data_IF_947813901805
#
_entry.id   IF_947813901805
#
_cell.length_a   1.000
_cell.length_b   1.000
_cell.length_c   1.000
_cell.angle_alpha   90.00
_cell.angle_beta   90.00
_cell.angle_gamma   90.00
#
_symmetry.space_group_name_H-M   'P 1'
#
loop_
_entity.id
_entity.type
_entity.pdbx_description
1 polymer ?
#
# COMPACT_ATOMS: atom_id res chain seq x y z
N UNK A 1 -42.18 -24.53 15.61
CA UNK A 1 -41.59 -23.15 15.70
C UNK A 1 -40.33 -23.30 16.07
N UNK A 2 -38.95 -24.16 15.59
CA UNK A 2 -37.94 -25.08 16.25
C UNK A 2 -37.06 -25.44 15.55
N UNK A 3 -37.28 -25.35 14.35
CA UNK A 3 -35.84 -25.15 13.27
C UNK A 3 -35.22 -24.37 13.55
N UNK A 4 -35.42 -22.68 13.70
CA UNK A 4 -34.85 -22.25 14.19
C UNK A 4 -33.93 -21.45 15.46
N UNK A 5 -34.11 -22.45 16.39
CA UNK A 5 -33.31 -22.89 17.52
C UNK A 5 -32.54 -24.06 17.19
N UNK A 6 -32.59 -24.74 16.64
CA UNK A 6 -31.52 -25.91 15.86
C UNK A 6 -30.83 -25.40 15.40
N UNK A 7 -30.66 -24.08 14.12
CA UNK A 7 -30.05 -23.48 13.30
C UNK A 7 -28.90 -22.61 14.55
N UNK A 8 -29.37 -21.91 15.33
CA UNK A 8 -28.45 -21.21 16.32
C UNK A 8 -27.51 -22.24 17.07
N UNK A 9 -27.90 -23.52 17.74
CA UNK A 9 -27.56 -24.22 18.13
C UNK A 9 -26.14 -24.61 17.67
N UNK A 10 -26.52 -25.35 16.61
CA UNK A 10 -25.81 -26.43 15.73
C UNK A 10 -24.60 -25.36 14.57
N UNK A 11 -24.43 -23.99 14.79
CA UNK A 11 -23.30 -22.84 14.18
C UNK A 11 -23.61 -23.20 12.36
N UNK A 12 -24.77 -23.96 11.85
CA UNK A 12 -24.97 -23.95 10.48
C UNK A 12 -25.71 -22.75 10.28
N UNK A 13 -25.26 -21.53 11.09
CA UNK A 13 -26.37 -20.94 10.02
C UNK A 13 -25.64 -20.49 8.97
N UNK A 14 -25.91 -21.26 7.63
CA UNK A 14 -25.23 -20.80 6.19
C UNK A 14 -25.56 -19.64 6.13
N UNK A 15 -24.53 -18.30 5.85
CA UNK A 15 -24.93 -17.38 5.14
C UNK A 15 -25.57 -17.58 3.75
N UNK A 16 -26.66 -17.03 3.16
CA UNK A 16 -26.97 -16.87 2.17
C UNK A 16 -26.19 -16.35 1.04
N UNK A 17 -25.35 -17.05 0.58
CA UNK A 17 -24.34 -16.88 -0.48
C UNK A 17 -25.19 -15.65 -1.38
N UNK A 18 -24.69 -14.87 -1.34
CA UNK A 18 -24.88 -13.24 -1.93
C UNK A 18 -23.94 -13.42 -3.16
N UNK A 19 -23.60 -14.75 -3.57
CA UNK A 19 -22.78 -14.46 -4.97
C UNK A 19 -23.48 -15.35 -6.17
N UNK A 20 -24.42 -15.35 -6.16
CA UNK A 20 -25.68 -15.64 -7.64
C UNK A 20 -25.76 -14.44 -8.47
N UNK A 21 -24.96 -13.92 -8.41
CA UNK A 21 -24.86 -13.34 -9.93
C UNK A 21 -25.04 -13.98 -11.39
N UNK A 22 -25.81 -14.65 -11.72
CA UNK A 22 -26.30 -15.61 -12.53
C UNK A 22 -26.58 -14.21 -13.92
N UNK A 23 -24.98 -14.20 -13.98
CA UNK A 23 -25.04 -13.81 -15.33
C UNK A 23 -24.76 -14.47 -16.41
N UNK A 24 -25.82 -14.63 -17.93
CA UNK A 24 -26.30 -15.72 -18.66
C UNK A 24 -25.44 -15.71 -19.54
N UNK A 25 -24.60 -16.46 -19.21
CA UNK A 25 -23.11 -16.96 -20.48
C UNK A 25 -22.88 -18.21 -19.92
N UNK A 26 -23.46 -19.46 -20.41
CA UNK A 26 -23.25 -20.88 -20.87
C UNK A 26 -24.28 -21.83 -21.52
N UNK A 27 -24.40 -21.29 -23.29
CA UNK A 27 -24.80 -21.94 -24.26
C UNK A 27 -23.54 -22.70 -24.37
N UNK A 28 -22.85 -23.57 -24.28
CA UNK A 28 -22.00 -23.92 -24.96
C UNK A 28 -20.92 -25.24 -23.94
N UNK A 29 -22.01 -26.93 -24.22
CA UNK A 29 -22.13 -28.01 -24.08
C UNK A 29 -20.69 -28.48 -23.13
N UNK A 30 -20.90 -29.44 -22.85
CA UNK A 30 -20.59 -31.01 -22.07
C UNK A 30 -19.61 -31.17 -21.11
N UNK A 31 -20.35 -31.72 -20.31
CA UNK A 31 -19.85 -33.42 -19.92
C UNK A 31 -18.74 -33.42 -19.35
N UNK A 32 -18.05 -33.24 -18.09
CA UNK A 32 -17.99 -34.57 -17.36
C UNK A 32 -17.84 -34.26 -15.94
N UNK A 33 -18.99 -35.17 -15.24
CA UNK A 33 -18.79 -35.08 -13.74
C UNK A 33 -17.51 -35.71 -13.09
N UNK A 34 -16.74 -34.70 -12.84
CA UNK A 34 -15.19 -35.12 -12.39
C UNK A 34 -15.64 -35.57 -10.75
N UNK A 35 -15.13 -36.96 -10.40
CA UNK A 35 -15.72 -37.08 -9.05
C UNK A 35 -14.82 -36.16 -8.02
N UNK A 36 -15.78 -36.14 -7.53
CA UNK A 36 -15.65 -35.41 -6.10
C UNK A 36 -14.40 -35.86 -5.41
N UNK A 37 -15.03 -37.47 -4.92
CA UNK A 37 -13.84 -38.26 -3.83
C UNK A 37 -12.48 -38.20 -4.50
N UNK A 38 -12.05 -38.14 -5.52
CA UNK A 38 -10.26 -38.18 -6.00
C UNK A 38 -9.85 -37.06 -5.49
N UNK A 39 -10.35 -35.84 -5.14
CA UNK A 39 -9.31 -34.40 -4.09
C UNK A 39 -9.13 -34.84 -2.48
N UNK A 40 -8.91 -36.31 -2.21
CA UNK A 40 -8.37 -36.92 -0.92
C UNK A 40 -6.85 -37.39 -0.74
N UNK A 41 -6.54 -37.67 -2.49
CA UNK A 41 -5.16 -37.85 -2.35
C UNK A 41 -4.43 -36.46 -1.48
N UNK A 42 -3.70 -36.69 -0.19
CA UNK A 42 -3.30 -36.02 0.34
C UNK A 42 -1.65 -36.02 -0.09
N UNK A 43 -1.35 -34.97 -0.95
CA UNK A 43 -0.32 -34.62 -1.29
C UNK A 43 0.63 -33.55 -0.50
N UNK A 44 0.24 -34.03 1.11
CA UNK A 44 0.95 -33.40 1.76
C UNK A 44 2.22 -33.79 2.45
N UNK A 45 3.55 -34.22 2.38
CA UNK A 45 4.59 -35.19 2.59
C UNK A 45 5.08 -35.13 1.15
N UNK A 46 5.65 -34.34 0.25
CA UNK A 46 6.70 -34.42 -0.32
C UNK A 46 7.85 -34.61 0.71
N UNK A 47 8.51 -35.30 0.66
CA UNK A 47 9.80 -35.41 1.76
C UNK A 47 10.92 -34.58 1.32
N UNK A 48 11.25 -34.03 2.23
CA UNK A 48 12.04 -32.61 2.16
C UNK A 48 13.57 -33.25 1.70
N UNK A 49 13.81 -32.74 0.22
CA UNK A 49 14.72 -33.77 -1.02
C UNK A 49 16.24 -32.46 0.05
N UNK A 50 17.47 -33.28 -0.15
CA UNK A 50 18.41 -32.55 0.06
C UNK A 50 18.81 -31.49 -0.70
N UNK A 51 17.74 -31.30 -1.58
CA UNK A 51 18.44 -30.14 -2.85
C UNK A 51 17.11 -29.32 -2.34
N UNK A 52 16.28 -29.52 -1.55
CA UNK A 52 15.42 -28.41 -1.05
C UNK A 52 15.82 -27.46 0.30
N UNK A 53 16.91 -28.46 1.28
CA UNK A 53 17.34 -28.08 2.12
C UNK A 53 18.73 -27.09 1.45
N UNK A 54 19.15 -27.55 0.70
CA UNK A 54 20.16 -26.55 0.01
C UNK A 54 19.40 -25.20 -0.39
N UNK A 55 18.79 -25.36 -1.09
CA UNK A 55 17.87 -24.07 -1.99
C UNK A 55 17.29 -23.68 -0.62
N UNK A 56 16.99 -23.73 0.10
CA UNK A 56 16.55 -23.03 1.65
C UNK A 56 17.66 -22.51 2.23
N UNK A 57 18.79 -23.34 2.51
CA UNK A 57 20.26 -22.20 3.27
C UNK A 57 20.49 -21.87 1.78
N UNK A 58 20.67 -21.75 0.88
CA UNK A 58 21.03 -20.34 0.16
C UNK A 58 19.96 -19.12 0.02
N UNK A 59 18.63 -19.57 0.13
CA UNK A 59 17.85 -18.59 0.49
C UNK A 59 17.64 -17.90 1.59
N UNK A 60 18.19 -18.55 2.28
CA UNK A 60 18.66 -17.50 4.10
C UNK A 60 19.95 -17.07 3.92
N UNK A 61 20.80 -17.50 3.01
CA UNK A 61 22.09 -16.92 3.13
C UNK A 61 21.87 -15.41 2.53
N UNK A 62 21.12 -15.48 1.13
CA UNK A 62 20.77 -14.12 0.48
C UNK A 62 19.79 -13.39 1.25
N UNK A 63 18.71 -13.41 2.27
CA UNK A 63 17.95 -13.12 2.92
C UNK A 63 18.67 -12.25 4.05
N UNK A 64 20.10 -13.04 4.79
CA UNK A 64 20.81 -12.48 5.79
C UNK A 64 21.63 -11.43 4.93
N UNK A 65 22.23 -11.66 3.37
CA UNK A 65 23.07 -10.58 3.50
C UNK A 65 22.09 -9.04 2.56
N UNK A 66 20.47 -9.38 2.10
CA UNK A 66 20.09 -8.53 1.80
C UNK A 66 19.40 -7.42 2.83
N UNK A 67 19.49 -8.15 4.49
CA UNK A 67 19.45 -7.51 5.76
C UNK A 67 20.48 -6.48 6.16
N UNK A 68 21.94 -6.97 5.85
CA UNK A 68 22.96 -6.41 5.39
C UNK A 68 22.98 -5.25 5.28
N UNK A 69 22.99 -5.41 3.76
CA UNK A 69 23.01 -4.40 3.02
C UNK A 69 21.63 -3.12 3.30
N UNK A 70 20.50 -3.63 3.70
CA UNK A 70 19.82 -2.65 4.29
C UNK A 70 20.17 -1.90 5.76
N UNK A 71 20.75 -2.93 6.24
CA UNK A 71 21.17 -1.49 7.39
C UNK A 71 22.18 -0.88 7.74
N UNK A 72 23.13 -0.95 6.26
CA UNK A 72 24.09 -0.01 6.13
C UNK A 72 23.21 0.92 5.19
N UNK A 73 22.55 1.02 4.43
CA UNK A 73 21.93 1.78 3.72
C UNK A 73 20.93 2.89 4.81
N UNK A 74 20.59 2.34 5.71
CA UNK A 74 20.02 2.81 7.38
C UNK A 74 20.85 3.81 7.65
N UNK A 75 21.70 3.04 7.77
CA UNK A 75 23.32 4.08 8.66
C UNK A 75 23.30 5.44 7.92
N UNK A 76 23.82 4.68 6.47
CA UNK A 76 24.54 5.93 5.72
C UNK A 76 23.19 7.03 5.29
N UNK A 77 21.88 6.86 5.47
CA UNK A 77 20.45 7.89 5.66
C UNK A 77 20.73 8.92 7.22
N UNK A 78 20.98 7.63 7.95
CA UNK A 78 21.12 8.60 9.21
C UNK A 78 22.20 9.10 9.09
N UNK A 79 23.73 9.41 8.51
CA UNK A 79 24.69 10.16 8.52
C UNK A 79 24.45 10.92 7.67
N UNK A 80 23.61 11.27 6.81
CA UNK A 80 23.49 12.13 5.84
C UNK A 80 22.45 13.11 6.13
N UNK A 81 21.72 12.75 7.17
CA UNK A 81 20.11 13.31 7.93
C UNK A 81 20.84 14.46 8.97
N UNK A 82 22.08 13.73 9.70
CA UNK A 82 22.66 14.43 10.89
C UNK A 82 23.78 15.43 9.89
N UNK A 83 24.11 15.20 9.06
CA UNK A 83 25.27 15.78 8.55
C UNK A 83 24.10 17.54 8.05
N UNK A 84 22.66 17.07 7.29
CA UNK A 84 22.01 18.25 7.05
C UNK A 84 21.40 19.01 8.32
N UNK A 85 21.36 18.17 9.47
CA UNK A 85 20.85 19.30 10.36
C UNK A 85 21.68 19.73 10.84
N UNK A 86 23.10 19.75 10.58
CA UNK A 86 24.45 20.35 11.21
C UNK A 86 24.75 21.89 10.18
N UNK A 87 24.60 21.39 8.82
CA UNK A 87 24.33 22.21 8.10
C UNK A 87 23.32 23.57 8.17
N UNK A 88 22.23 22.97 8.62
CA UNK A 88 21.12 23.77 8.52
C UNK A 88 21.21 24.89 10.44
N UNK A 89 21.77 23.90 11.44
CA UNK A 89 22.61 24.77 12.78
C UNK A 89 23.73 25.96 12.28
N UNK A 90 24.30 25.72 11.28
CA UNK A 90 25.27 26.72 10.91
C UNK A 90 24.85 27.54 10.33
N UNK A 91 24.04 27.47 9.45
CA UNK A 91 22.97 28.46 8.36
C UNK A 91 22.10 29.27 9.75
N UNK A 92 21.10 28.57 10.87
CA UNK A 92 20.90 29.22 11.91
C UNK A 92 21.41 30.20 12.35
N UNK A 93 22.91 29.82 12.80
CA UNK A 93 23.61 30.59 13.47
C UNK A 93 24.11 31.86 12.59
N UNK A 94 24.71 31.43 11.32
CA UNK A 94 25.16 32.85 10.44
C UNK A 94 23.89 33.85 10.24
N UNK A 95 22.50 33.35 10.15
CA UNK A 95 21.34 33.98 9.98
C UNK A 95 21.31 35.02 11.62
N UNK A 96 21.00 34.09 12.31
CA UNK A 96 21.42 35.28 13.77
C UNK A 96 21.94 36.13 14.17
N UNK A 97 23.59 35.77 13.20
CA UNK A 97 23.97 36.66 13.38
C UNK A 97 24.22 38.12 12.63
N UNK A 98 23.12 38.11 11.62
CA UNK A 98 23.28 39.06 10.54
C UNK A 98 21.68 40.00 10.92
N UNK A 99 21.01 39.24 11.71
CA UNK A 99 19.54 39.81 12.30
C UNK A 99 20.01 40.58 13.31
N UNK A 100 19.94 42.23 13.52
CA UNK A 100 20.09 43.15 14.59
C UNK A 100 19.09 42.63 15.38
N UNK A 101 19.31 42.71 16.89
CA UNK A 101 18.92 42.42 18.06
C UNK A 101 16.94 42.91 17.71
N UNK A 102 16.73 44.25 16.77
CA UNK A 102 15.80 45.39 16.76
C UNK A 102 14.56 44.65 16.25
N UNK A 103 15.20 43.59 15.43
CA UNK A 103 13.81 43.60 14.55
C UNK A 103 13.12 42.25 15.08
N UNK A 104 13.20 42.15 16.63
CA UNK A 104 12.32 40.78 17.20
C UNK A 104 11.83 41.31 18.29
N UNK A 105 11.42 42.51 18.69
CA UNK A 105 11.16 42.73 19.48
C UNK A 105 9.69 43.37 19.64
N UNK A 106 8.70 42.92 18.49
CA UNK A 106 7.25 43.35 18.73
C UNK A 106 6.34 41.70 18.04
N UNK A 107 6.71 41.05 18.69
CA UNK A 107 5.17 39.91 19.00
C UNK A 107 5.29 39.55 20.14
N UNK A 108 4.28 39.81 20.84
CA UNK A 108 3.26 39.36 22.45
C UNK A 108 3.50 38.11 22.26
N UNK A 109 3.33 37.34 23.28
CA UNK A 109 2.92 36.07 22.84
C UNK A 109 1.69 35.77 22.90
N UNK A 110 1.11 35.56 21.46
CA UNK A 110 -0.14 35.06 21.56
C UNK A 110 -0.76 34.14 22.11
N UNK A 111 -1.33 33.88 23.30
CA UNK A 111 -1.98 32.86 23.96
C UNK A 111 -2.91 31.94 23.02
N UNK A 112 -2.25 31.03 22.59
CA UNK A 112 -3.43 30.12 22.31
C UNK A 112 -4.39 29.40 23.20
N UNK A 113 -5.79 29.65 23.16
CA UNK A 113 -6.65 29.18 24.00
C UNK A 113 -6.48 27.33 24.30
N UNK A 114 -5.42 27.02 24.86
CA UNK A 114 -6.03 25.64 25.83
C UNK A 114 -7.13 25.21 26.14
N UNK A 115 -8.23 24.92 25.42
CA UNK A 115 -9.08 24.07 26.32
C UNK A 115 -8.57 22.22 26.47
N UNK A 116 -8.52 22.23 27.62
CA UNK A 116 -8.62 20.99 28.25
C UNK A 116 -9.54 20.27 28.60
N UNK A 117 -9.95 18.98 27.85
CA UNK A 117 -10.78 18.11 28.38
C UNK A 117 -10.18 16.54 27.31
N UNK A 118 -10.19 15.63 28.54
CA UNK A 118 -9.68 14.25 28.17
C UNK A 118 -10.76 13.16 27.87
N UNK A 119 -10.14 12.62 27.38
CA UNK A 119 -10.72 10.99 27.63
C UNK A 119 -11.53 10.40 26.14
N UNK A 120 -10.67 9.09 25.59
CA UNK A 120 -11.36 8.02 24.99
C UNK A 120 -11.65 8.08 23.75
N UNK A 121 -10.34 7.00 22.93
CA UNK A 121 -10.60 6.07 21.65
C UNK A 121 -11.08 6.77 20.53
N UNK A 122 -9.97 7.00 19.49
CA UNK A 122 -10.32 5.99 18.01
C UNK A 122 -9.72 6.49 17.28
N UNK A 123 -8.98 5.25 16.52
CA UNK A 123 -8.54 5.49 15.20
C UNK A 123 -8.71 6.58 14.20
N UNK A 124 -7.56 7.05 12.96
CA UNK A 124 -7.73 8.14 12.42
C UNK A 124 -9.18 8.80 11.17
N UNK A 125 -9.16 9.90 11.96
CA UNK A 125 -10.42 9.81 10.75
C UNK A 125 -9.43 11.10 9.90
N UNK A 126 -8.70 11.08 9.06
CA UNK A 126 -8.63 11.66 7.81
C UNK A 126 -9.41 12.05 6.77
N UNK A 127 -10.35 13.17 7.26
CA UNK A 127 -11.15 13.53 6.47
C UNK A 127 -11.76 13.29 4.53
N UNK A 128 -12.58 12.69 4.53
CA UNK A 128 -13.04 12.52 2.95
C UNK A 128 -12.98 13.72 2.20
N UNK A 129 -12.87 14.90 1.81
CA UNK A 129 -13.26 15.83 1.19
C UNK A 129 -13.52 15.34 -0.23
N UNK A 130 -15.05 15.11 0.05
CA UNK A 130 -16.22 15.15 -1.26
C UNK A 130 -16.18 15.40 -2.84
N UNK A 131 -15.98 15.22 -3.79
CA UNK A 131 -16.26 15.70 -5.41
C UNK A 131 -16.18 16.99 -5.52
N UNK A 132 -14.79 17.04 -6.14
CA UNK A 132 -14.59 17.39 -7.62
C UNK A 132 -14.31 16.79 -8.75
N UNK A 133 -14.73 17.47 -10.15
CA UNK A 133 -13.87 16.77 -10.91
C UNK A 133 -12.74 16.17 -11.37
N UNK A 134 -12.13 15.34 -10.55
CA UNK A 134 -10.94 14.98 -10.64
C UNK A 134 -10.18 14.04 -11.96
N UNK A 135 -10.96 13.94 -12.99
CA UNK A 135 -10.74 13.67 -14.05
C UNK A 135 -9.14 13.92 -14.54
N UNK A 136 -8.19 13.62 -15.10
CA UNK A 136 -6.78 13.53 -15.22
C UNK A 136 -7.17 14.55 -17.03
N UNK A 137 -6.27 15.55 -16.77
CA UNK A 137 -6.62 16.09 -18.65
C UNK A 137 -5.30 15.42 -18.85
N UNK A 138 -5.55 15.32 -20.52
CA UNK A 138 -4.74 14.53 -20.99
C UNK A 138 -2.91 14.49 -20.91
N UNK A 139 -2.29 15.84 -20.58
CA UNK A 139 -0.85 15.97 -20.19
C UNK A 139 -0.65 15.29 -19.14
N UNK A 140 -1.88 15.23 -17.81
CA UNK A 140 -1.74 15.05 -16.22
C UNK A 140 -1.24 13.38 -16.60
N UNK A 141 -2.30 12.48 -17.71
CA UNK A 141 -2.22 10.85 -17.48
C UNK A 141 -0.98 10.42 -18.20
N UNK A 142 -0.09 11.59 -19.12
CA UNK A 142 1.17 11.13 -19.17
C UNK A 142 1.81 11.45 -18.04
N UNK A 143 2.09 12.24 -17.23
CA UNK A 143 2.80 12.42 -16.01
C UNK A 143 2.75 11.44 -15.74
N UNK A 144 1.44 10.59 -14.84
CA UNK A 144 1.05 9.70 -14.24
C UNK A 144 1.93 8.24 -14.77
N UNK A 145 1.12 8.25 -15.84
CA UNK A 145 2.19 7.05 -16.42
C UNK A 145 3.73 6.88 -16.36
N UNK A 146 4.63 8.10 -16.80
CA UNK A 146 5.76 8.28 -16.58
C UNK A 146 6.30 8.12 -14.99
N UNK A 147 5.65 8.64 -13.86
CA UNK A 147 5.74 8.08 -12.90
C UNK A 147 5.53 6.60 -12.33
N UNK A 148 4.68 5.63 -13.52
CA UNK A 148 4.56 4.55 -12.82
C UNK A 148 5.45 3.61 -13.60
N UNK A 149 6.32 3.94 -14.97
CA UNK A 149 7.22 3.87 -15.48
C UNK A 149 8.12 3.42 -14.52
N UNK A 150 8.86 4.99 -13.98
CA UNK A 150 10.06 5.11 -13.48
C UNK A 150 10.04 3.89 -11.94
N UNK A 151 8.79 4.11 -11.01
CA UNK A 151 8.39 2.96 -10.42
C UNK A 151 8.62 1.63 -10.59
N UNK A 152 8.32 1.11 -11.58
CA UNK A 152 8.47 -0.24 -12.28
C UNK A 152 9.89 -0.55 -12.27
N UNK A 153 10.65 0.15 -12.69
CA UNK A 153 12.20 0.49 -13.23
C UNK A 153 12.60 0.08 -11.91
N UNK A 154 12.58 1.00 -10.65
CA UNK A 154 12.79 0.73 -9.40
C UNK A 154 12.34 -0.53 -8.65
N UNK A 155 11.66 -1.31 -9.75
CA UNK A 155 11.21 -2.65 -9.67
C UNK A 155 10.19 -3.15 -8.62
N UNK A 156 9.49 -2.01 -8.13
CA UNK A 156 8.62 -2.37 -7.26
C UNK A 156 7.13 -2.75 -7.59
N UNK A 157 6.15 -3.75 -7.16
CA UNK A 157 5.39 -4.82 -7.44
C UNK A 157 3.83 -3.58 -7.71
N UNK A 158 3.45 -3.97 -8.67
CA UNK A 158 1.89 -3.27 -9.08
C UNK A 158 0.80 -2.62 -7.64
N UNK A 159 1.11 -3.61 -6.55
CA UNK A 159 0.34 -3.13 -5.61
C UNK A 159 0.90 -2.17 -5.22
N UNK A 160 2.35 -2.06 -4.91
CA UNK A 160 3.05 -1.09 -3.87
C UNK A 160 3.08 0.41 -4.52
N UNK A 161 3.22 -0.25 -5.99
CA UNK A 161 2.79 1.52 -6.72
C UNK A 161 1.41 2.16 -6.54
N UNK A 162 0.72 1.05 -6.16
CA UNK A 162 -0.91 1.57 -6.44
C UNK A 162 -0.96 2.31 -5.22
N UNK A 163 -0.16 1.70 -3.94
CA UNK A 163 -0.51 1.99 -2.19
C UNK A 163 -0.08 3.44 -2.60
N UNK A 164 1.74 3.95 -3.30
CA UNK A 164 2.03 4.82 -3.47
C UNK A 164 1.62 6.25 -3.98
N UNK A 165 1.03 5.51 -4.86
CA UNK A 165 -0.62 6.63 -5.96
C UNK A 165 -1.36 7.44 -4.98
N UNK A 166 -1.68 6.26 -4.02
CA UNK A 166 -2.79 6.57 -2.94
C UNK A 166 -2.14 7.19 -1.99
N UNK A 167 -1.08 7.23 -1.54
CA UNK A 167 -0.29 8.16 -0.06
C UNK A 167 -0.10 9.47 -0.95
N UNK A 168 0.48 9.39 -2.40
CA UNK A 168 0.97 10.67 -2.57
C UNK A 168 -0.22 11.57 -3.38
N UNK A 169 -1.38 10.94 -3.12
CA UNK A 169 -2.79 11.70 -3.66
C UNK A 169 -3.13 12.13 -5.28
N UNK A 170 -2.37 10.93 -5.60
CA UNK A 170 -2.91 10.73 -7.52
C UNK A 170 -4.12 10.48 -7.86
N UNK A 171 -4.61 11.50 -8.40
CA UNK A 171 -6.41 10.94 -8.82
C UNK A 171 -6.57 9.49 -9.84
N UNK A 172 -6.93 8.88 -9.49
CA UNK A 172 -7.22 8.17 -10.68
C UNK A 172 -7.76 8.19 -12.02
N UNK A 173 -7.15 7.26 -12.93
CA UNK A 173 -7.90 7.91 -14.24
C UNK A 173 -9.38 8.22 -14.80
N UNK A 174 -9.89 7.80 -13.76
CA UNK A 174 -11.84 7.65 -13.94
C UNK A 174 -12.03 8.59 -13.17
N UNK A 175 -10.99 9.34 -11.97
CA UNK A 175 -11.53 10.34 -10.88
C UNK A 175 -12.50 10.26 -9.70
N UNK A 176 -12.31 8.66 -9.85
CA UNK A 176 -12.85 7.83 -8.76
C UNK A 176 -12.20 6.80 -8.35
N UNK A 177 -12.65 6.76 -6.94
CA UNK A 177 -11.79 5.42 -6.06
C UNK A 177 -10.33 5.49 -5.94
N UNK A 178 -9.99 4.20 -5.19
CA UNK A 178 -8.52 3.80 -4.80
C UNK A 178 -7.74 3.75 -6.63
N UNK A 179 -6.73 3.92 -6.29
CA UNK A 179 -5.12 2.95 -6.97
C UNK A 179 -5.29 1.64 -7.01
N UNK A 180 -5.52 0.57 -8.01
CA UNK A 180 -5.45 -0.53 -8.04
C UNK A 180 -4.40 -1.27 -8.82
N UNK A 181 -3.59 -2.47 -8.04
CA UNK A 181 -2.51 -2.77 -8.53
C UNK A 181 -3.08 -3.43 -10.30
N UNK A 182 -3.96 -3.75 -10.55
CA UNK A 182 -4.31 -4.47 -12.01
C UNK A 182 -4.40 -3.30 -12.91
N UNK A 183 -5.26 -1.95 -12.39
CA UNK A 183 -5.50 -0.67 -13.35
C UNK A 183 -3.75 0.00 -13.78
N UNK A 184 -2.43 0.14 -12.38
CA UNK A 184 -1.30 -0.14 -12.85
C UNK A 184 -0.57 -0.90 -13.79
N UNK A 185 -0.85 -2.19 -13.46
CA UNK A 185 -0.22 -3.29 -14.52
C UNK A 185 -1.23 -3.14 -16.22
N UNK A 186 -2.20 -2.76 -16.16
CA UNK A 186 -2.82 -2.28 -18.04
C UNK A 186 -2.11 -1.25 -18.50
N UNK A 187 -1.25 -0.38 -17.29
CA UNK A 187 -1.28 0.98 -18.14
C UNK A 187 0.19 1.19 -18.48
N UNK A 188 0.88 0.33 -17.26
CA UNK A 188 2.15 -0.05 -17.64
C UNK A 188 2.30 -0.68 -19.03
N UNK A 189 1.64 -2.25 -19.43
CA UNK A 189 1.88 -2.91 -20.85
C UNK A 189 0.99 -2.00 -21.95
N UNK A 190 0.50 -1.15 -21.45
CA UNK A 190 -0.23 -0.10 -22.83
C UNK A 190 0.52 0.91 -23.04
N UNK A 191 1.54 1.12 -22.33
CA UNK A 191 2.50 1.96 -22.41
C UNK A 191 4.07 1.48 -23.03
N UNK A 192 4.07 0.35 -22.60
CA UNK A 192 5.21 -0.75 -23.41
C UNK A 192 5.07 -1.10 -24.58
N UNK A 193 3.72 -1.10 -25.42
CA UNK A 193 2.92 -1.67 -26.36
C UNK A 193 3.48 -0.45 -27.74
N UNK A 194 3.80 0.92 -27.25
CA UNK A 194 3.47 1.74 -28.05
C UNK A 194 4.55 2.56 -28.44
#
# INVERSE_FOLDING_TARGET
MDDFLHNLRSGKLKQPDQNRRQYNDSQYKNSQRRNVQDRRKRESESPLTAENITAFKEALENIVENQKQMAVALQQRSDAEVRKAGALEKIAQSIKSMVPPQAFATEAPVEAPMDTAEEMASAPVVESTSGRNNKLVGGEREKVTNIIIRLREDGMSYEKIAKQMETAGYPTLSGKGKWRGQTIKRLFEKTAQK
#
